data_IF_260023055291
#
_entry.id   IF_260023055291
#
_cell.length_a   1.000
_cell.length_b   1.000
_cell.length_c   1.000
_cell.angle_alpha   90.00
_cell.angle_beta   90.00
_cell.angle_gamma   90.00
#
_symmetry.space_group_name_H-M   'P 1'
#
loop_
_entity.id
_entity.type
_entity.pdbx_description
1 polymer ?
#
# COMPACT_ATOMS: atom_id res chain seq x y z
N UNK A 1 21.74 -10.26 13.61
CA UNK A 1 21.65 -9.63 14.13
C UNK A 1 20.28 -8.81 13.73
N UNK A 2 20.24 -8.76 12.50
CA UNK A 2 18.70 -8.29 11.92
C UNK A 2 17.71 -8.91 12.43
N UNK A 3 17.63 -10.71 12.33
CA UNK A 3 16.60 -11.14 12.48
C UNK A 3 16.33 -10.87 14.34
N UNK A 4 16.93 -11.26 14.85
CA UNK A 4 16.59 -10.80 16.54
C UNK A 4 15.84 -9.47 16.56
N UNK A 5 16.10 -8.51 16.18
CA UNK A 5 15.40 -7.00 15.64
C UNK A 5 13.83 -7.20 15.04
N UNK A 6 14.21 -7.75 13.46
CA UNK A 6 12.84 -8.52 13.30
C UNK A 6 11.69 -9.01 14.30
N UNK A 7 12.32 -10.19 14.98
CA UNK A 7 11.27 -11.18 15.66
C UNK A 7 10.65 -10.70 16.80
N UNK A 8 11.41 -9.28 17.40
CA UNK A 8 11.24 -8.06 18.36
C UNK A 8 10.05 -7.66 18.03
N UNK A 9 10.60 -6.85 16.88
CA UNK A 9 9.21 -5.92 15.85
C UNK A 9 8.01 -6.92 15.95
N UNK A 10 8.10 -7.64 15.31
CA UNK A 10 6.80 -8.70 14.61
C UNK A 10 6.07 -8.58 15.97
N UNK A 11 6.94 -9.13 17.01
CA UNK A 11 5.98 -9.60 18.08
C UNK A 11 5.36 -8.42 19.16
N UNK A 12 5.65 -7.28 18.97
CA UNK A 12 5.65 -6.11 19.03
C UNK A 12 3.93 -5.51 18.47
N UNK A 13 4.08 -6.11 17.33
CA UNK A 13 3.19 -5.59 16.32
C UNK A 13 2.18 -6.64 16.38
N UNK A 14 2.61 -7.88 16.23
CA UNK A 14 1.39 -9.18 16.64
C UNK A 14 0.73 -9.32 17.75
N UNK A 15 1.14 -9.08 18.98
CA UNK A 15 0.64 -9.07 20.14
C UNK A 15 0.56 -7.66 20.75
N UNK A 16 0.31 -6.66 20.07
CA UNK A 16 0.20 -5.30 20.51
C UNK A 16 -1.15 -4.96 21.82
N UNK A 17 -2.41 -5.84 21.30
CA UNK A 17 -3.73 -6.02 22.35
C UNK A 17 -3.00 -6.58 23.81
N UNK A 18 -1.82 -8.10 23.91
CA UNK A 18 -1.56 -8.12 24.92
C UNK A 18 -0.94 -7.13 26.10
N UNK A 19 0.04 -6.36 25.21
CA UNK A 19 0.58 -5.52 25.67
C UNK A 19 -0.60 -4.17 26.05
N UNK A 20 -1.17 -3.48 25.37
CA UNK A 20 -1.51 -2.45 26.09
C UNK A 20 -2.86 -2.80 26.99
N UNK A 21 -3.26 -4.14 27.16
CA UNK A 21 -4.14 -5.35 28.67
C UNK A 21 -3.25 -5.30 29.02
N UNK A 22 -2.04 -5.84 29.00
CA UNK A 22 -1.07 -5.76 30.41
C UNK A 22 -0.69 -4.32 31.04
N UNK A 23 -0.63 -3.36 30.46
CA UNK A 23 -0.22 -1.80 31.28
C UNK A 23 -1.59 -1.72 31.65
N UNK A 24 -2.81 -1.75 31.23
CA UNK A 24 -4.18 -1.79 31.50
C UNK A 24 -4.52 -2.35 33.29
N UNK A 25 -4.06 -3.72 33.17
CA UNK A 25 -3.58 -4.64 33.92
C UNK A 25 -3.24 -3.98 35.04
N UNK A 26 -1.96 -3.85 34.86
CA UNK A 26 -0.72 -3.64 35.95
C UNK A 26 -0.75 -1.96 36.59
N UNK A 27 -1.88 -1.21 35.75
CA UNK A 27 -2.27 0.29 36.21
C UNK A 27 -3.48 -0.37 37.25
N UNK A 28 -4.21 -1.10 37.20
CA UNK A 28 -5.63 -1.91 37.96
C UNK A 28 -4.62 -2.27 39.10
N UNK A 29 -3.59 -3.50 38.95
CA UNK A 29 -2.83 -3.40 40.29
C UNK A 29 -2.05 -2.72 40.88
N UNK A 30 -1.85 -1.66 40.14
CA UNK A 30 -0.94 -0.39 41.19
C UNK A 30 -2.25 0.03 41.72
N UNK A 31 -3.03 0.53 41.21
CA UNK A 31 -4.42 1.18 41.96
C UNK A 31 -4.91 0.19 43.50
N UNK A 32 -4.70 -1.06 43.58
CA UNK A 32 -5.05 -1.88 44.31
C UNK A 32 -4.19 -1.97 45.57
N UNK A 33 -3.05 -1.06 45.26
CA UNK A 33 -1.88 -1.75 46.45
C UNK A 33 -2.34 -1.10 47.78
N UNK A 34 -2.29 -2.12 48.41
CA UNK A 34 -2.73 -1.40 49.60
C UNK A 34 -2.87 -0.02 50.65
N UNK A 35 -3.42 0.52 51.60
CA UNK A 35 -2.93 1.61 51.97
C UNK A 35 -1.88 1.77 53.37
N UNK A 36 -0.42 1.72 52.33
CA UNK A 36 0.87 1.94 53.24
C UNK A 36 0.47 2.75 53.75
N UNK A 37 0.96 3.30 54.99
CA UNK A 37 0.79 4.36 56.26
C UNK A 37 1.03 5.52 55.30
N UNK A 38 1.44 6.06 54.36
CA UNK A 38 1.90 7.30 53.41
C UNK A 38 0.29 7.28 52.40
N UNK A 39 -0.35 6.60 52.45
CA UNK A 39 -1.46 7.64 51.54
C UNK A 39 -2.64 7.83 52.29
N UNK A 40 -2.85 8.91 51.69
CA UNK A 40 -4.21 10.27 52.29
C UNK A 40 -5.73 9.51 52.19
N UNK A 41 -6.12 8.85 51.58
CA UNK A 41 -7.48 8.21 51.38
C UNK A 41 -7.40 6.62 51.09
N UNK A 42 -8.11 6.26 52.17
CA UNK A 42 -8.54 4.62 51.93
C UNK A 42 -9.54 4.37 51.36
N UNK A 43 -9.41 4.28 50.39
CA UNK A 43 -11.14 3.45 49.44
C UNK A 43 -11.41 2.37 49.70
N UNK A 44 -12.20 1.62 49.90
CA UNK A 44 -12.25 0.07 50.09
C UNK A 44 -12.37 -0.25 48.34
N UNK A 45 -11.89 -1.54 47.95
CA UNK A 45 -11.54 -1.75 47.30
C UNK A 45 -12.51 -2.66 46.17
N UNK A 46 -13.99 -2.36 46.63
CA UNK A 46 -14.75 -2.97 45.80
C UNK A 46 -15.73 -1.04 45.58
N UNK A 47 -15.05 -0.51 45.96
CA UNK A 47 -15.67 1.30 45.20
C UNK A 47 -14.54 1.08 44.41
N UNK A 48 -13.27 0.69 44.35
CA UNK A 48 -11.88 0.73 43.43
C UNK A 48 -12.47 -0.01 42.21
N UNK A 49 -12.80 -1.21 42.59
CA UNK A 49 -12.97 -1.96 40.85
C UNK A 49 -14.06 -1.49 40.65
N UNK A 50 -15.14 -1.07 40.64
CA UNK A 50 -16.55 -0.29 40.14
C UNK A 50 -15.93 0.70 39.72
N UNK A 51 -15.28 1.71 40.15
CA UNK A 51 -15.15 3.29 39.28
C UNK A 51 -14.14 2.68 38.27
N UNK A 52 -12.86 1.87 38.66
CA UNK A 52 -12.20 1.03 37.67
C UNK A 52 -12.70 0.77 36.33
N UNK A 53 -13.39 -0.54 36.34
CA UNK A 53 -14.53 -1.27 35.89
C UNK A 53 -15.51 -0.09 35.13
N UNK A 54 -16.61 0.77 35.56
CA UNK A 54 -16.82 1.77 34.73
C UNK A 54 -16.28 2.60 33.92
N UNK A 55 -14.58 3.23 34.40
CA UNK A 55 -14.04 4.01 33.69
C UNK A 55 -13.68 2.91 32.01
N UNK A 56 -12.95 1.68 32.49
CA UNK A 56 -12.43 1.30 31.28
C UNK A 56 -13.74 0.52 30.28
N UNK A 57 -14.83 0.67 30.87
CA UNK A 57 -16.11 0.52 29.90
C UNK A 57 -16.03 1.33 29.12
N UNK A 58 -16.27 2.68 29.69
CA UNK A 58 -16.66 3.92 29.16
C UNK A 58 -15.68 3.83 27.66
N UNK A 59 -14.07 3.96 28.45
CA UNK A 59 -13.75 3.93 27.50
C UNK A 59 -13.53 3.13 26.21
N UNK A 60 -13.88 2.00 26.59
CA UNK A 60 -13.55 0.38 25.37
C UNK A 60 -14.99 1.06 24.29
N UNK A 61 -16.04 1.53 24.74
CA UNK A 61 -17.76 1.77 24.36
C UNK A 61 -17.08 3.08 23.40
N UNK A 62 -16.31 4.20 23.98
CA UNK A 62 -16.12 5.17 23.41
C UNK A 62 -14.91 4.76 21.85
N UNK A 63 -13.47 3.83 22.20
CA UNK A 63 -12.70 3.35 21.28
C UNK A 63 -14.30 2.47 20.17
N UNK A 64 -15.08 2.16 20.22
CA UNK A 64 -15.40 1.51 19.54
C UNK A 64 -16.81 2.24 18.62
N UNK A 65 -17.13 3.05 19.02
CA UNK A 65 -18.18 3.76 18.55
C UNK A 65 -17.17 5.05 17.90
N UNK A 66 -16.09 5.49 18.52
CA UNK A 66 -15.32 6.56 17.52
C UNK A 66 -14.59 5.48 16.04
N UNK A 67 -14.55 4.23 16.29
CA UNK A 67 -14.17 2.96 15.01
C UNK A 67 -14.95 3.01 14.48
N UNK A 68 -16.33 3.10 14.74
CA UNK A 68 -17.67 2.61 13.59
C UNK A 68 -18.10 2.97 12.45
N UNK A 69 -17.71 5.02 12.31
CA UNK A 69 -17.71 5.54 11.68
C UNK A 69 -16.93 4.86 10.62
N UNK A 70 -15.59 5.17 10.44
CA UNK A 70 -14.18 4.88 9.71
C UNK A 70 -14.03 3.05 9.24
N UNK A 71 -15.37 2.50 9.48
CA UNK A 71 -15.30 1.11 9.27
C UNK A 71 -16.32 0.15 8.16
N UNK A 72 -17.46 1.17 8.47
CA UNK A 72 -19.13 0.45 7.70
C UNK A 72 -18.59 -0.06 6.49
N UNK A 73 -18.24 0.41 5.66
CA UNK A 73 -17.84 0.22 4.32
C UNK A 73 -16.81 -1.20 3.94
N UNK A 74 -16.27 -1.48 5.09
CA UNK A 74 -15.44 -2.23 4.54
C UNK A 74 -15.41 -3.97 5.51
N UNK A 75 -16.85 -4.02 5.84
CA UNK A 75 -17.30 -5.40 6.61
C UNK A 75 -18.03 -6.10 5.38
N UNK A 76 -17.60 -5.48 4.22
CA UNK A 76 -18.72 -6.33 3.45
C UNK A 76 -18.08 -6.69 2.90
N UNK A 77 -16.32 -7.08 2.65
CA UNK A 77 -15.62 -8.42 2.00
C UNK A 77 -14.29 -8.95 2.97
N UNK A 78 -14.42 -8.77 3.58
CA UNK A 78 -13.07 -9.09 4.52
C UNK A 78 -13.45 -10.39 5.67
N UNK A 79 -12.79 -11.53 5.99
CA UNK A 79 -13.35 -12.09 7.28
C UNK A 79 -11.90 -12.13 8.46
N UNK A 80 -12.51 -11.53 9.49
CA UNK A 80 -11.67 -11.73 10.55
C UNK A 80 -10.42 -12.82 10.70
N UNK A 81 -10.91 -14.33 9.71
CA UNK A 81 -10.30 -15.17 10.22
C UNK A 81 -8.87 -14.97 9.39
N UNK A 82 -9.16 -14.79 8.08
CA UNK A 82 -8.29 -14.21 7.59
C UNK A 82 -6.87 -13.39 7.72
N UNK A 83 -7.31 -11.91 8.45
CA UNK A 83 -6.45 -11.48 8.68
C UNK A 83 -5.70 -12.10 10.03
N UNK A 84 -6.31 -12.90 10.97
CA UNK A 84 -5.55 -13.63 11.91
C UNK A 84 -4.66 -14.69 11.60
N UNK A 85 -4.76 -15.69 10.55
CA UNK A 85 -3.73 -16.16 9.56
C UNK A 85 -2.83 -15.52 8.78
N UNK A 86 -3.30 -14.42 7.93
CA UNK A 86 -2.24 -13.33 7.68
C UNK A 86 -0.97 -12.87 8.72
N UNK A 87 -1.72 -12.55 9.88
CA UNK A 87 -0.41 -12.22 10.65
C UNK A 87 0.19 -13.39 11.21
N UNK A 88 -0.17 -14.62 11.08
CA UNK A 88 0.63 -15.98 11.71
C UNK A 88 1.34 -16.37 10.48
N UNK A 89 1.15 -16.06 9.67
CA UNK A 89 1.77 -16.10 8.05
C UNK A 89 3.47 -15.32 7.85
N UNK A 90 2.77 -14.12 8.20
CA UNK A 90 3.64 -12.84 8.18
C UNK A 90 4.76 -13.29 9.31
N UNK A 91 5.09 -14.34 9.92
CA UNK A 91 6.14 -14.53 10.63
C UNK A 91 7.55 -14.63 9.72
N UNK A 92 8.57 -13.70 10.40
CA UNK A 92 9.73 -13.97 9.87
C UNK A 92 10.35 -14.90 9.58
N UNK A 93 10.33 -16.10 10.02
CA UNK A 93 10.73 -17.31 9.95
C UNK A 93 10.77 -18.10 8.97
N UNK A 94 9.40 -17.83 8.39
CA UNK A 94 9.07 -18.22 7.21
C UNK A 94 9.17 -17.70 6.07
N UNK A 95 9.63 -16.26 5.89
CA UNK A 95 10.21 -15.76 4.59
C UNK A 95 11.41 -16.16 4.26
N UNK A 96 11.08 -16.60 2.89
CA UNK A 96 12.30 -17.13 1.66
C UNK A 96 13.10 -15.79 1.92
N UNK A 97 14.52 -15.56 1.59
CA UNK A 97 15.19 -14.39 1.03
C UNK A 97 15.06 -14.38 -0.40
N UNK A 98 13.94 -13.23 -0.72
CA UNK A 98 14.30 -12.43 -2.08
C UNK A 98 15.32 -11.86 -2.25
N UNK A 99 16.28 -12.00 -2.74
CA UNK A 99 17.29 -11.53 -3.86
C UNK A 99 16.72 -10.14 -4.66
N UNK A 100 16.82 -8.89 -4.35
CA UNK A 100 15.89 -8.18 -5.28
C UNK A 100 17.50 -7.75 -6.41
N UNK A 101 17.22 -8.08 -7.45
CA UNK A 101 18.55 -7.49 -8.46
C UNK A 101 17.86 -6.07 -9.41
N UNK A 102 18.57 -5.38 -8.85
CA UNK A 102 18.00 -3.88 -9.27
C UNK A 102 18.98 -3.72 -10.68
N UNK A 103 18.26 -3.94 -12.26
CA UNK A 103 18.63 -3.62 -13.38
C UNK A 103 18.47 -2.22 -13.92
N UNK A 104 19.54 -1.36 -13.84
CA UNK A 104 19.17 -0.06 -14.66
C UNK A 104 19.80 0.03 -16.31
N UNK A 105 18.71 0.03 -17.10
CA UNK A 105 19.08 0.03 -18.28
C UNK A 105 18.74 1.65 -18.55
N UNK A 106 20.04 2.27 -19.25
CA UNK A 106 19.97 3.40 -19.83
C UNK A 106 19.95 3.38 -21.39
N UNK A 107 19.32 3.77 -22.01
CA UNK A 107 18.89 4.09 -23.57
C UNK A 107 19.00 5.88 -24.53
N UNK A 108 20.13 5.41 -24.97
CA UNK A 108 20.40 6.63 -25.89
C UNK A 108 20.19 6.59 -27.57
N UNK A 109 19.17 6.87 -28.11
CA UNK A 109 18.69 7.34 -29.17
C UNK A 109 18.89 8.50 -30.03
N UNK A 110 19.89 8.84 -30.95
CA UNK A 110 20.18 9.68 -31.36
C UNK A 110 20.29 9.16 -33.43
N UNK A 111 18.92 9.84 -33.41
CA UNK A 111 18.87 9.81 -35.14
C UNK A 111 18.74 11.29 -35.94
N UNK A 112 19.40 11.36 -36.70
CA UNK A 112 19.25 12.53 -37.81
C UNK A 112 19.50 12.24 -39.19
N UNK A 113 18.65 12.21 -39.93
CA UNK A 113 17.98 11.68 -41.29
C UNK A 113 18.42 12.99 -42.13
N UNK A 114 18.88 13.46 -42.78
CA UNK A 114 19.16 14.37 -43.71
C UNK A 114 19.49 13.63 -45.05
N UNK A 115 18.07 13.81 -45.79
CA UNK A 115 18.46 13.56 -47.19
C UNK A 115 18.39 14.47 -48.07
N UNK A 116 19.39 14.57 -48.78
CA UNK A 116 20.05 15.42 -49.78
C UNK A 116 19.68 14.76 -50.97
N UNK A 117 18.59 15.28 -52.41
CA UNK A 117 18.58 15.40 -53.79
C UNK A 117 19.20 16.48 -54.64
N UNK A 118 20.13 15.64 -55.44
CA UNK A 118 20.18 16.86 -56.79
C UNK A 118 20.00 16.34 -58.24
N UNK A 119 19.55 17.14 -58.76
CA UNK A 119 19.27 16.79 -60.03
C UNK A 119 20.00 18.08 -61.02
N UNK A 120 20.61 17.78 -62.18
CA UNK A 120 21.17 18.51 -63.26
C UNK A 120 19.63 18.89 -64.46
N UNK A 121 19.75 20.32 -64.76
CA UNK A 121 18.67 20.68 -64.87
C UNK A 121 18.75 20.56 -66.38
N UNK A 122 17.34 19.91 -66.99
CA UNK A 122 16.96 19.30 -68.14
C UNK A 122 16.88 20.27 -69.50
N UNK A 123 17.53 19.82 -70.64
CA UNK A 123 17.53 20.71 -71.80
C UNK A 123 16.87 20.82 -73.13
N UNK A 124 16.08 19.62 -72.98
CA UNK A 124 15.32 18.86 -74.27
C UNK A 124 14.09 18.25 -73.62
N UNK A 125 13.16 17.87 -74.24
CA UNK A 125 11.90 17.34 -73.83
C UNK A 125 11.57 16.09 -73.52
N UNK A 126 13.00 15.04 -74.16
CA UNK A 126 13.21 14.02 -73.61
C UNK A 126 13.62 13.87 -71.92
N UNK A 127 14.86 14.22 -72.03
CA UNK A 127 15.36 15.02 -70.57
C UNK A 127 14.37 15.14 -69.44
N UNK A 128 13.14 16.51 -69.75
CA UNK A 128 12.66 16.71 -69.07
C UNK A 128 11.30 15.97 -68.33
N UNK A 129 11.14 14.73 -69.34
CA UNK A 129 9.97 13.81 -69.25
C UNK A 129 10.86 12.42 -68.10
N UNK A 130 12.10 12.46 -68.29
CA UNK A 130 13.06 11.82 -67.33
C UNK A 130 13.43 12.13 -66.34
N UNK A 131 13.25 13.50 -65.81
CA UNK A 131 13.04 14.48 -64.85
C UNK A 131 12.04 13.79 -64.10
N UNK A 132 10.65 13.86 -64.58
CA UNK A 132 9.89 13.94 -64.24
C UNK A 132 9.64 12.59 -63.56
N UNK A 133 9.61 11.74 -64.78
CA UNK A 133 10.04 9.99 -63.94
C UNK A 133 10.31 10.20 -62.50
N UNK A 134 12.10 10.22 -62.84
CA UNK A 134 12.41 10.03 -61.19
C UNK A 134 11.78 10.94 -60.51
N UNK A 135 11.63 12.53 -60.72
CA UNK A 135 10.51 12.71 -59.68
C UNK A 135 9.30 12.01 -58.55
N UNK A 136 8.56 11.46 -60.15
CA UNK A 136 7.61 10.90 -58.95
C UNK A 136 8.13 9.15 -58.33
N UNK A 137 9.14 8.80 -58.81
CA UNK A 137 9.99 7.51 -58.34
C UNK A 137 10.73 7.94 -57.19
N UNK A 138 10.82 9.21 -56.90
CA UNK A 138 11.34 9.52 -55.84
C UNK A 138 10.26 10.06 -54.64
N UNK A 139 8.83 10.53 -54.91
CA UNK A 139 8.31 10.84 -54.26
C UNK A 139 7.18 9.41 -54.07
N UNK A 140 7.14 8.49 -54.43
CA UNK A 140 6.58 7.54 -54.04
C UNK A 140 7.40 6.53 -53.29
N UNK A 141 8.68 6.85 -52.97
CA UNK A 141 9.95 6.11 -52.45
C UNK A 141 9.66 6.98 -51.10
N UNK A 142 9.38 8.23 -50.83
CA UNK A 142 9.32 9.09 -49.58
C UNK A 142 8.00 8.90 -49.22
N UNK A 143 7.00 8.67 -49.89
CA UNK A 143 5.18 8.07 -49.45
C UNK A 143 5.40 6.88 -48.81
N UNK A 144 6.44 6.09 -49.67
CA UNK A 144 6.74 4.07 -48.71
C UNK A 144 7.30 4.71 -47.53
N UNK A 145 8.30 5.66 -47.16
CA UNK A 145 9.47 5.87 -45.64
C UNK A 145 8.39 6.49 -45.20
N UNK A 146 8.07 7.35 -45.43
CA UNK A 146 6.63 8.06 -44.29
C UNK A 146 5.90 7.12 -43.90
N UNK A 147 5.00 6.59 -44.64
CA UNK A 147 4.30 5.38 -43.90
C UNK A 147 4.59 4.36 -42.91
N UNK A 148 5.96 3.96 -43.15
CA UNK A 148 6.66 3.01 -42.89
C UNK A 148 6.90 3.34 -40.98
N UNK A 149 7.78 5.09 -41.38
CA UNK A 149 7.54 5.85 -40.05
C UNK A 149 6.57 6.08 -39.71
N UNK A 150 5.44 6.48 -40.17
CA UNK A 150 4.49 6.79 -39.29
C UNK A 150 3.77 5.15 -38.91
N UNK A 151 4.15 4.28 -39.36
CA UNK A 151 3.67 2.70 -38.74
C UNK A 151 4.66 2.12 -37.42
N UNK A 152 6.03 3.05 -37.27
CA UNK A 152 6.86 2.50 -36.55
C UNK A 152 6.52 3.57 -35.31
N UNK A 153 6.10 5.09 -35.76
CA UNK A 153 5.57 5.47 -34.44
C UNK A 153 3.95 5.24 -34.10
N UNK A 154 3.40 4.54 -34.61
CA UNK A 154 2.09 4.20 -34.21
C UNK A 154 2.51 3.03 -33.34
N UNK A 155 3.21 2.26 -33.60
CA UNK A 155 3.69 0.67 -32.87
C UNK A 155 4.44 1.37 -31.62
N UNK A 156 5.81 2.53 -31.82
CA UNK A 156 6.16 2.99 -30.71
C UNK A 156 5.16 3.34 -29.00
N UNK A 157 3.97 4.48 -30.26
CA UNK A 157 2.94 5.07 -29.13
C UNK A 157 1.94 3.71 -28.23
N UNK A 158 1.70 2.73 -29.13
CA UNK A 158 1.29 1.52 -28.82
C UNK A 158 1.54 1.30 -27.57
N UNK A 159 2.77 0.71 -27.64
CA UNK A 159 3.95 0.38 -26.49
C UNK A 159 3.89 0.97 -25.08
N UNK A 160 4.52 2.41 -25.36
CA UNK A 160 4.46 3.17 -24.18
C UNK A 160 3.00 3.19 -23.88
N UNK A 161 1.72 3.67 -24.74
CA UNK A 161 0.31 3.61 -24.16
C UNK A 161 0.39 1.90 -23.64
N UNK A 162 0.66 0.73 -23.69
CA UNK A 162 0.19 -0.34 -22.73
C UNK A 162 0.87 -0.31 -21.92
N UNK A 163 2.44 0.58 -21.71
CA UNK A 163 3.54 0.05 -20.62
C UNK A 163 2.89 1.26 -19.42
N UNK A 164 2.04 2.44 -19.44
CA UNK A 164 1.73 3.06 -19.13
C UNK A 164 -0.09 2.42 -18.19
N UNK A 165 -0.67 1.80 -19.05
CA UNK A 165 -1.52 1.32 -18.99
C UNK A 165 -1.18 0.13 -17.81
N UNK A 166 -0.38 -0.85 -17.93
CA UNK A 166 0.30 -1.91 -17.18
C UNK A 166 0.50 -1.23 -16.01
N UNK A 167 1.44 0.54 -15.92
CA UNK A 167 1.69 0.78 -14.76
C UNK A 167 0.85 1.71 -14.09
N UNK A 168 -0.48 2.27 -14.63
CA UNK A 168 -1.44 2.45 -14.20
C UNK A 168 -2.52 1.57 -12.97
N UNK A 169 -2.45 0.43 -13.80
CA UNK A 169 -3.21 -1.25 -13.24
C UNK A 169 -2.10 -1.07 -12.11
N UNK A 170 -1.23 -1.70 -12.10
CA UNK A 170 -0.13 -2.06 -10.87
C UNK A 170 -0.39 -0.98 -9.76
N UNK A 171 0.11 0.34 -9.78
CA UNK A 171 -0.12 1.48 -8.60
C UNK A 171 -1.81 1.90 -8.20
N UNK A 172 -2.80 1.46 -9.14
CA UNK A 172 -4.07 1.02 -8.71
C UNK A 172 -4.80 0.15 -7.94
N UNK A 173 -3.60 -1.08 -8.34
CA UNK A 173 -3.68 -2.50 -7.37
C UNK A 173 -2.56 -2.12 -5.52
N UNK A 174 -2.09 -0.87 -5.87
CA UNK A 174 -1.01 -0.96 -4.71
C UNK A 174 -1.81 0.51 -3.66
N UNK A 175 -3.01 0.99 -4.06
CA UNK A 175 -3.71 1.63 -3.65
C UNK A 175 -4.66 0.98 -3.13
N UNK A 176 -5.78 0.29 -3.45
CA UNK A 176 -6.59 -0.67 -3.21
C UNK A 176 -5.78 -1.50 -2.17
N UNK A 177 -4.69 -2.29 -2.10
CA UNK A 177 -3.53 -2.90 -1.34
C UNK A 177 -3.49 -2.17 0.42
N UNK A 178 -3.30 -0.91 0.46
CA UNK A 178 -2.54 0.27 0.78
C UNK A 178 -4.53 0.66 1.80
N UNK A 179 -5.39 0.73 0.52
CA UNK A 179 -6.80 1.38 1.66
C UNK A 179 -7.37 -0.04 2.07
N UNK A 180 -7.13 -1.47 2.02
CA UNK A 180 -7.28 -2.63 2.85
C UNK A 180 -6.54 -2.46 3.79
N UNK A 181 -4.88 -2.13 3.67
CA UNK A 181 -4.37 -2.46 5.02
C UNK A 181 -4.36 -1.22 6.09
N UNK A 182 -5.14 -0.04 5.53
CA UNK A 182 -5.44 1.27 6.27
C UNK A 182 -6.51 0.92 6.93
N UNK A 183 -7.69 0.10 6.53
CA UNK A 183 -9.06 -0.32 6.49
C UNK A 183 -8.83 -1.88 8.07
N UNK A 184 -7.49 -2.15 7.78
CA UNK A 184 -7.58 -3.66 9.02
C UNK A 184 -6.79 -2.52 9.81
N UNK A 185 -6.18 -1.66 9.71
CA UNK A 185 -5.91 -1.02 11.08
C UNK A 185 -7.01 -0.45 12.01
N UNK A 186 -8.15 0.09 11.70
CA UNK A 186 -9.25 0.58 12.16
C UNK A 186 -9.86 -0.78 12.97
N UNK A 187 -9.71 -2.00 12.62
CA UNK A 187 -10.54 -3.34 13.11
C UNK A 187 -9.66 -3.50 14.93
N UNK A 188 -8.51 -3.47 14.49
CA UNK A 188 -7.61 -3.44 15.91
C UNK A 188 -8.20 -2.58 17.03
N UNK A 189 -8.24 -1.25 17.08
CA UNK A 189 -9.20 -0.40 18.45
C UNK A 189 -10.84 -1.02 18.56
N UNK A 190 -11.50 -1.59 17.78
CA UNK A 190 -12.79 -2.00 17.83
C UNK A 190 -12.64 -3.62 18.21
N UNK A 191 -11.91 -4.34 18.93
CA UNK A 191 -11.10 -5.49 19.04
C UNK A 191 -10.96 -5.11 20.60
N UNK A 192 -9.80 -4.05 21.31
CA UNK A 192 -9.35 -3.56 22.24
C UNK A 192 -10.54 -2.95 22.82
N UNK A 193 -11.46 -2.68 22.45
CA UNK A 193 -12.74 -1.51 23.32
C UNK A 193 -13.42 -2.61 23.99
N UNK A 194 -13.69 -3.99 22.63
CA UNK A 194 -14.47 -4.77 22.86
C UNK A 194 -13.87 -6.00 24.51
N UNK A 195 -12.74 -5.91 24.27
CA UNK A 195 -11.60 -6.57 25.52
C UNK A 195 -11.84 -6.22 26.77
N UNK A 196 -11.67 -4.37 26.68
CA UNK A 196 -11.84 -3.42 27.90
C UNK A 196 -13.39 -3.69 28.58
N UNK A 197 -14.15 -3.94 27.81
CA UNK A 197 -15.62 -3.80 28.07
C UNK A 197 -15.89 -5.27 28.79
N UNK A 198 -15.22 -6.21 28.16
CA UNK A 198 -15.43 -7.76 28.84
C UNK A 198 -14.43 -7.73 29.90
N UNK A 199 -13.42 -6.81 30.16
CA UNK A 199 -12.54 -7.18 31.47
C UNK A 199 -13.30 -6.17 32.12
N UNK A 200 -14.34 -4.89 32.59
CA UNK A 200 -14.51 -4.29 33.17
C UNK A 200 -15.91 -4.26 33.70
N UNK A 201 -16.30 -5.13 32.69
CA UNK A 201 -17.27 -6.25 33.20
C UNK A 201 -16.94 -6.96 33.97
N UNK A 202 -15.83 -8.03 33.82
CA UNK A 202 -15.72 -9.03 35.00
C UNK A 202 -15.62 -8.20 36.41
N UNK A 203 -14.79 -7.58 36.65
CA UNK A 203 -14.38 -6.43 37.62
C UNK A 203 -15.67 -5.93 38.36
N UNK A 204 -16.43 -5.71 37.57
CA UNK A 204 -18.35 -5.25 37.93
C UNK A 204 -18.77 -6.66 38.94
N UNK A 205 -18.09 -7.90 38.61
CA UNK A 205 -18.79 -9.06 39.37
C UNK A 205 -18.22 -9.02 40.50
N UNK A 206 -16.99 -9.22 40.55
CA UNK A 206 -15.66 -9.75 42.12
C UNK A 206 -15.87 -8.38 42.46
#
# INVERSE_FOLDING_TARGET
MTLFKALIKWAYEAFWLIWVFLIVYLIHQLILLPCNELSLVCIPETQINKYYASTIQLLGGGIIILNIDSNLGLFKKTNIVSHSLAIIKSFPLNKKLTTVTKQHTFVLNFESNIKNRGYKGPSTIEEHIEVLQKQIDWLKDDLKNHHRELSEKINEQHSVLSEKIASTKTEVNSLETKIINSAVGSLKPQILGFVLICYGAWLNII
#
